data_IF_270074435799
#
_entry.id   IF_270074435799
#
_cell.length_a   1.000
_cell.length_b   1.000
_cell.length_c   1.000
_cell.angle_alpha   90.00
_cell.angle_beta   90.00
_cell.angle_gamma   90.00
#
_symmetry.space_group_name_H-M   'P 1'
#
loop_
_entity.id
_entity.type
_entity.pdbx_description
1 polymer ?
#
# COMPACT_ATOMS: atom_id res chain seq x y z
N UNK A 1 23.10 -21.57 -17.30
CA UNK A 1 22.40 -20.71 -16.84
C UNK A 1 21.18 -20.90 -18.38
N UNK A 2 19.92 -20.72 -17.95
CA UNK A 2 18.85 -20.67 -18.44
C UNK A 2 18.51 -19.00 -19.22
N UNK A 3 18.64 -18.94 -20.61
CA UNK A 3 18.87 -17.77 -20.99
C UNK A 3 17.87 -17.05 -20.29
N UNK A 4 16.32 -17.25 -19.68
CA UNK A 4 15.56 -16.59 -19.20
C UNK A 4 16.22 -15.74 -17.28
N UNK A 5 17.33 -17.04 -17.20
CA UNK A 5 17.26 -16.37 -15.72
C UNK A 5 18.28 -15.23 -15.86
N UNK A 6 19.65 -14.96 -16.60
CA UNK A 6 20.05 -14.14 -17.51
C UNK A 6 19.39 -13.52 -17.77
N UNK A 7 18.29 -13.15 -18.42
CA UNK A 7 17.49 -11.59 -18.44
C UNK A 7 17.11 -11.34 -17.31
N UNK A 8 16.20 -12.00 -16.44
CA UNK A 8 16.23 -11.71 -15.43
C UNK A 8 17.05 -11.22 -14.28
N UNK A 9 18.33 -11.86 -14.18
CA UNK A 9 18.91 -10.72 -13.35
C UNK A 9 19.89 -9.70 -14.02
N UNK A 10 20.12 -9.56 -15.57
CA UNK A 10 20.23 -8.38 -15.67
C UNK A 10 18.86 -7.32 -15.79
N UNK A 11 17.92 -7.74 -15.66
CA UNK A 11 16.60 -6.90 -15.15
C UNK A 11 16.46 -6.46 -13.73
N UNK A 12 17.53 -7.79 -12.83
CA UNK A 12 17.48 -7.09 -11.48
C UNK A 12 18.01 -5.83 -11.21
N UNK A 13 19.68 -6.62 -11.62
CA UNK A 13 20.79 -5.03 -12.02
C UNK A 13 20.26 -4.16 -12.74
N UNK A 14 19.60 -3.91 -13.47
CA UNK A 14 18.97 -2.51 -14.25
C UNK A 14 17.86 -1.80 -13.60
N UNK A 15 17.09 -2.65 -12.78
CA UNK A 15 16.42 -1.71 -11.80
C UNK A 15 17.14 -1.40 -10.59
N UNK A 16 17.86 -2.61 -9.80
CA UNK A 16 18.68 -2.04 -8.77
C UNK A 16 19.79 -0.61 -8.97
N UNK A 17 20.37 -0.44 -10.21
CA UNK A 17 21.01 0.56 -10.39
C UNK A 17 20.13 1.60 -11.17
N UNK A 18 19.41 1.38 -11.74
CA UNK A 18 18.39 2.82 -12.30
C UNK A 18 17.78 3.13 -10.76
N UNK A 19 17.03 2.48 -9.98
CA UNK A 19 16.47 3.11 -8.83
C UNK A 19 17.01 3.54 -7.99
N UNK A 20 18.22 2.84 -7.66
CA UNK A 20 19.40 3.75 -6.59
C UNK A 20 19.99 4.81 -7.26
N UNK A 21 20.25 4.28 -8.31
CA UNK A 21 20.98 6.23 -9.78
C UNK A 21 19.88 6.95 -9.12
N UNK A 22 18.48 6.97 -9.31
CA UNK A 22 17.65 8.04 -9.30
C UNK A 22 17.32 8.26 -7.41
N UNK A 23 17.57 7.56 -6.72
CA UNK A 23 17.43 7.83 -5.39
C UNK A 23 18.83 8.63 -5.47
N UNK A 24 20.01 8.53 -5.35
CA UNK A 24 21.13 8.80 -5.07
C UNK A 24 21.23 10.28 -5.57
N UNK A 25 20.62 10.58 -6.93
CA UNK A 25 20.20 11.74 -7.67
C UNK A 25 19.76 12.70 -7.20
N UNK A 26 18.02 12.20 -6.40
CA UNK A 26 17.07 13.16 -5.72
C UNK A 26 18.14 13.48 -4.21
N UNK A 27 18.75 12.57 -3.94
CA UNK A 27 19.77 13.06 -2.73
C UNK A 27 20.81 14.46 -3.09
N UNK A 28 21.48 13.83 -4.41
CA UNK A 28 22.15 14.75 -4.79
C UNK A 28 21.77 16.09 -5.03
N UNK A 29 20.50 16.22 -5.69
CA UNK A 29 19.83 17.61 -6.27
C UNK A 29 19.38 18.69 -5.08
N UNK A 30 19.07 17.84 -4.28
CA UNK A 30 19.02 19.06 -2.83
C UNK A 30 19.58 18.98 -1.74
N UNK A 31 21.19 18.90 -1.99
CA UNK A 31 21.88 18.44 -0.82
C UNK A 31 21.69 19.48 0.48
N UNK A 32 21.12 21.21 0.03
CA UNK A 32 21.07 22.01 0.96
C UNK A 32 19.70 21.62 1.87
N UNK A 33 18.93 21.39 0.77
CA UNK A 33 17.32 20.51 1.55
C UNK A 33 17.29 19.85 2.72
N UNK A 34 18.18 18.72 2.48
CA UNK A 34 18.49 17.53 2.74
C UNK A 34 19.62 17.92 4.56
N UNK A 35 20.05 18.53 4.46
CA UNK A 35 21.43 19.11 5.04
C UNK A 35 20.65 20.04 6.40
N UNK A 36 20.15 21.11 5.47
CA UNK A 36 19.33 22.29 6.47
C UNK A 36 18.37 22.12 6.82
N UNK A 37 17.12 21.42 6.13
CA UNK A 37 15.76 21.47 6.03
C UNK A 37 15.25 22.74 5.67
N UNK A 38 15.70 23.31 5.27
CA UNK A 38 15.32 24.44 4.34
C UNK A 38 14.61 24.00 3.24
N UNK A 39 13.24 23.46 3.74
CA UNK A 39 12.31 23.96 2.21
C UNK A 39 12.42 25.12 2.84
N UNK A 40 12.95 25.58 1.51
CA UNK A 40 12.45 27.15 1.35
C UNK A 40 10.56 27.88 0.65
N UNK A 41 9.83 27.49 2.30
CA UNK A 41 8.66 28.03 1.32
C UNK A 41 8.78 29.24 0.78
N UNK A 42 8.81 29.40 -0.40
CA UNK A 42 8.88 30.62 -1.47
C UNK A 42 7.57 31.30 -1.16
N UNK A 43 7.23 32.11 -0.46
CA UNK A 43 5.82 33.14 -0.06
C UNK A 43 4.74 32.48 1.16
N UNK A 44 4.60 33.33 1.66
CA UNK A 44 3.39 33.62 2.46
C UNK A 44 1.84 33.47 1.92
N UNK A 45 1.89 33.26 0.39
CA UNK A 45 1.02 33.21 -0.04
C UNK A 45 0.49 31.59 -0.86
N UNK A 46 1.62 30.85 -1.09
CA UNK A 46 1.62 29.71 -1.60
C UNK A 46 2.22 28.92 -1.15
N UNK A 47 2.06 28.44 0.44
CA UNK A 47 2.04 27.65 0.84
C UNK A 47 1.32 26.05 0.78
N UNK A 48 2.67 25.18 -0.02
CA UNK A 48 2.68 23.94 -0.68
C UNK A 48 2.09 22.91 0.45
N UNK A 49 1.01 22.00 -0.31
CA UNK A 49 0.48 21.15 1.09
C UNK A 49 1.58 20.60 0.96
N UNK A 50 1.58 20.26 2.19
CA UNK A 50 2.80 19.89 3.52
C UNK A 50 2.64 18.38 3.18
N UNK A 51 1.91 17.60 2.36
CA UNK A 51 1.89 16.14 2.42
C UNK A 51 1.21 15.65 0.92
N UNK A 52 2.02 15.45 0.21
CA UNK A 52 1.88 15.23 -1.45
C UNK A 52 1.85 13.84 -1.93
N UNK A 53 2.61 13.80 -2.88
CA UNK A 53 2.82 12.64 -3.80
C UNK A 53 3.51 11.82 -2.75
N UNK A 54 4.65 11.82 -2.30
CA UNK A 54 5.57 10.90 -0.99
C UNK A 54 4.98 10.49 -0.06
N UNK A 55 4.04 10.76 1.19
CA UNK A 55 3.27 10.67 2.01
C UNK A 55 2.27 9.94 1.19
N UNK A 56 1.33 10.08 -0.25
CA UNK A 56 0.30 9.19 -0.10
C UNK A 56 0.98 7.72 -0.85
N UNK A 57 1.74 7.86 -1.55
CA UNK A 57 2.73 6.72 -1.36
C UNK A 57 3.84 6.11 -0.66
N UNK A 58 4.02 6.22 0.32
CA UNK A 58 4.01 5.95 1.70
C UNK A 58 3.11 5.27 2.09
N UNK A 59 1.69 5.64 2.34
CA UNK A 59 0.73 5.15 3.04
C UNK A 59 0.36 3.90 1.53
N UNK A 60 0.32 4.30 0.80
CA UNK A 60 -0.14 3.42 -0.43
C UNK A 60 0.48 2.22 -0.54
N UNK A 61 1.56 2.11 -0.29
CA UNK A 61 2.94 0.98 -0.39
C UNK A 61 2.81 0.00 0.75
N UNK A 62 2.78 1.13 1.99
CA UNK A 62 2.65 0.65 3.70
C UNK A 62 1.15 -0.14 3.69
N UNK A 63 0.12 0.07 2.92
CA UNK A 63 -0.83 -0.54 3.45
C UNK A 63 -1.04 -1.99 2.69
N UNK A 64 -0.68 -1.87 1.15
CA UNK A 64 -0.64 -2.98 0.45
C UNK A 64 0.59 -4.07 0.71
N UNK A 65 1.77 -3.25 1.13
CA UNK A 65 2.63 -4.57 2.31
C UNK A 65 1.78 -5.13 3.09
N UNK A 66 1.32 -4.57 4.20
CA UNK A 66 0.97 -4.85 5.18
C UNK A 66 -0.56 -6.03 4.80
N UNK A 67 -1.16 -5.45 3.98
CA UNK A 67 -2.65 -6.28 3.53
C UNK A 67 -1.85 -7.38 2.68
N UNK A 68 -0.97 -7.97 1.75
CA UNK A 68 -0.28 -8.68 1.47
C UNK A 68 0.01 -9.73 2.08
N UNK A 69 0.93 -9.71 3.31
CA UNK A 69 1.43 -10.12 4.33
C UNK A 69 0.03 -11.01 5.18
N UNK A 70 -0.65 -10.01 5.80
CA UNK A 70 -1.96 -10.15 6.76
C UNK A 70 -2.73 -11.51 6.05
N UNK A 71 -3.20 -10.70 4.44
CA UNK A 71 -4.19 -11.88 3.75
C UNK A 71 -2.81 -13.16 3.96
N UNK A 72 -2.28 -13.42 3.69
CA UNK A 72 -1.53 -14.32 3.49
C UNK A 72 -0.91 -15.15 4.92
N UNK A 73 -0.80 -14.73 6.14
CA UNK A 73 -0.97 -15.00 7.12
C UNK A 73 -2.05 -15.63 7.67
N UNK A 74 -3.50 -15.48 7.02
CA UNK A 74 -4.81 -15.21 7.21
C UNK A 74 -4.70 -17.30 7.15
N UNK A 75 -4.58 -17.02 5.98
CA UNK A 75 -4.90 -18.41 5.15
C UNK A 75 -3.55 -19.43 5.67
N UNK A 76 -2.92 -19.11 6.07
CA UNK A 76 -1.70 -20.15 6.97
C UNK A 76 -2.33 -20.39 7.89
N UNK A 77 -2.86 -19.07 8.73
CA UNK A 77 -3.73 -19.52 10.38
C UNK A 77 -5.25 -20.57 10.32
N UNK A 78 -5.46 -20.18 9.42
CA UNK A 78 -7.20 -20.76 9.53
C UNK A 78 -7.00 -22.12 8.66
N UNK A 79 -5.87 -22.41 7.70
CA UNK A 79 -6.30 -23.57 6.92
C UNK A 79 -4.98 -24.89 7.53
N UNK A 80 -4.45 -24.57 8.79
CA UNK A 80 -3.61 -25.29 8.91
C UNK A 80 -3.65 -26.97 9.36
N UNK A 81 -5.05 -27.00 9.66
CA UNK A 81 -5.50 -28.13 9.92
C UNK A 81 -5.93 -29.00 8.76
N UNK A 82 -5.87 -28.42 7.61
CA UNK A 82 -6.35 -28.42 6.35
C UNK A 82 -5.53 -28.49 4.75
N UNK A 83 -3.74 -28.18 5.29
CA UNK A 83 -2.79 -27.97 4.42
C UNK A 83 -3.40 -28.12 2.75
N UNK A 84 -3.87 -29.41 2.49
CA UNK A 84 -4.21 -29.71 1.11
C UNK A 84 -5.73 -28.54 0.29
N UNK A 85 -6.34 -27.62 1.50
CA UNK A 85 -7.41 -26.98 0.69
C UNK A 85 -6.69 -25.45 0.76
N UNK A 86 -5.49 -25.20 0.98
CA UNK A 86 -4.89 -23.84 1.06
C UNK A 86 -4.42 -23.29 -0.07
N UNK A 87 -5.36 -22.58 -0.79
CA UNK A 87 -4.72 -22.61 -2.52
C UNK A 87 -3.39 -21.93 -2.47
N UNK A 88 -3.18 -21.41 -1.52
CA UNK A 88 -1.85 -19.44 -1.52
C UNK A 88 -0.67 -20.86 -0.86
N UNK A 89 -0.65 -22.28 -0.09
CA UNK A 89 0.40 -22.64 0.26
C UNK A 89 1.34 -22.68 -0.61
N UNK A 90 1.39 -23.16 -2.08
CA UNK A 90 2.27 -22.80 -3.06
C UNK A 90 3.33 -21.53 -3.13
N UNK A 91 2.38 -20.83 -2.66
CA UNK A 91 3.06 -19.03 -3.09
C UNK A 91 3.32 -18.53 -1.78
N UNK A 92 2.79 -18.84 -0.60
CA UNK A 92 2.91 -18.67 0.72
C UNK A 92 4.22 -17.39 0.78
N UNK A 93 5.75 -18.07 0.29
CA UNK A 93 6.95 -17.63 0.65
C UNK A 93 6.68 -15.98 -0.33
N UNK A 94 6.08 -16.59 -1.86
CA UNK A 94 6.36 -15.53 -2.84
C UNK A 94 5.46 -14.06 -2.54
N UNK A 95 4.40 -14.32 -1.53
CA UNK A 95 3.52 -13.86 -1.02
C UNK A 95 4.56 -12.60 0.55
N UNK A 96 4.78 -13.41 1.00
CA UNK A 96 5.93 -12.26 2.13
C UNK A 96 6.97 -11.88 1.58
N UNK A 97 7.44 -12.42 0.70
CA UNK A 97 9.13 -11.99 -0.36
C UNK A 97 8.30 -10.34 -0.68
N UNK A 98 7.10 -10.49 -1.39
CA UNK A 98 5.83 -9.17 -1.76
C UNK A 98 6.03 -8.62 -1.20
N UNK A 99 5.46 -8.63 0.09
CA UNK A 99 4.94 -8.20 1.43
C UNK A 99 6.16 -7.04 1.87
N UNK A 100 7.70 -8.11 1.72
CA UNK A 100 8.85 -7.01 1.98
C UNK A 100 9.05 -6.27 1.00
N UNK A 101 9.01 -6.67 -0.21
CA UNK A 101 9.74 -5.78 -1.09
C UNK A 101 8.83 -4.76 -1.35
N UNK A 102 7.19 -4.45 -1.18
CA UNK A 102 6.42 -3.25 -1.11
C UNK A 102 6.32 -2.63 -0.36
N UNK A 103 6.88 -3.20 1.20
CA UNK A 103 7.16 -2.40 1.66
C UNK A 103 8.18 -0.95 2.07
N UNK A 104 9.08 -1.49 1.14
CA UNK A 104 10.41 -0.67 0.52
C UNK A 104 10.17 0.75 0.41
N UNK A 105 9.61 0.59 -0.87
CA UNK A 105 8.75 2.05 -1.33
C UNK A 105 8.48 2.86 -0.30
N UNK A 106 7.33 1.86 0.90
CA UNK A 106 6.66 3.36 1.19
C UNK A 106 8.45 3.84 2.50
N UNK A 107 8.84 2.91 3.01
CA UNK A 107 9.81 3.43 3.68
C UNK A 107 10.86 4.25 3.55
N UNK A 108 10.94 4.28 2.04
CA UNK A 108 11.96 5.66 1.32
C UNK A 108 11.20 7.06 1.16
N UNK A 109 9.87 6.58 0.58
CA UNK A 109 8.68 7.63 0.50
C UNK A 109 8.39 8.79 2.04
N UNK A 110 8.26 7.96 3.23
CA UNK A 110 7.94 8.42 4.49
C UNK A 110 9.46 9.40 4.91
N UNK A 111 10.65 8.36 4.55
CA UNK A 111 12.18 9.72 4.88
C UNK A 111 12.66 11.03 4.07
N UNK A 112 11.73 10.72 2.88
CA UNK A 112 11.90 11.63 1.51
C UNK A 112 10.84 12.56 2.08
N UNK A 113 10.08 12.58 2.15
CA UNK A 113 8.53 13.54 2.54
C UNK A 113 9.04 14.21 3.95
N UNK A 114 9.34 13.91 5.05
CA UNK A 114 10.02 14.58 6.08
C UNK A 114 11.10 15.52 5.64
N UNK A 115 11.73 15.60 4.58
CA UNK A 115 12.50 16.90 4.17
C UNK A 115 13.86 17.08 4.95
N UNK A 116 13.57 15.97 5.97
CA UNK A 116 14.93 16.36 7.23
C UNK A 116 15.32 14.97 7.34
N UNK A 117 15.94 13.99 6.62
CA UNK A 117 15.52 12.13 6.67
C UNK A 117 16.46 12.05 8.25
N UNK A 118 17.28 12.96 8.56
CA UNK A 118 18.46 12.27 9.34
C UNK A 118 17.80 12.63 10.82
N UNK A 119 16.64 13.60 10.59
CA UNK A 119 15.68 13.91 11.68
C UNK A 119 15.09 12.64 11.73
N UNK A 120 14.44 12.12 10.82
CA UNK A 120 13.46 10.91 10.92
C UNK A 120 13.74 9.89 12.41
N UNK A 121 15.10 9.65 12.96
CA UNK A 121 15.88 8.86 13.69
C UNK A 121 15.23 9.30 14.97
N UNK A 122 14.79 11.12 15.06
CA UNK A 122 14.30 11.13 16.26
C UNK A 122 13.15 10.41 16.52
N UNK A 123 12.42 10.01 15.90
CA UNK A 123 10.63 9.35 16.32
C UNK A 123 11.18 7.67 17.28
N UNK A 124 12.74 7.76 16.80
CA UNK A 124 12.95 6.28 17.86
C UNK A 124 13.80 7.07 19.18
N UNK A 125 14.52 8.06 19.55
CA UNK A 125 15.44 8.57 20.03
C UNK A 125 14.30 9.12 21.30
N UNK A 126 13.43 10.11 20.67
CA UNK A 126 12.94 10.99 21.24
C UNK A 126 10.86 10.30 21.36
N UNK A 127 11.10 9.73 21.59
CA UNK A 127 9.88 8.39 21.44
C UNK A 127 8.27 9.22 21.98
N UNK A 128 7.24 9.45 21.36
CA UNK A 128 6.16 10.15 22.32
C UNK A 128 5.18 9.36 22.44
N UNK A 129 4.94 8.85 23.15
CA UNK A 129 3.40 7.69 23.32
C UNK A 129 1.94 8.44 23.02
N UNK A 130 1.87 9.62 23.09
CA UNK A 130 0.94 10.73 22.49
C UNK A 130 0.87 10.74 20.55
N UNK A 131 2.28 10.70 20.05
CA UNK A 131 2.14 10.67 18.89
C UNK A 131 1.83 9.88 18.01
N UNK A 132 0.86 9.58 16.96
CA UNK A 132 0.50 8.62 16.18
C UNK A 132 1.53 8.11 14.86
N UNK A 133 2.53 9.25 14.80
CA UNK A 133 4.14 8.98 13.47
C UNK A 133 4.49 8.79 14.50
N UNK A 134 5.22 8.84 15.42
CA UNK A 134 6.00 8.16 16.46
C UNK A 134 5.58 6.54 16.63
N UNK A 135 4.42 6.53 16.83
CA UNK A 135 4.08 4.90 16.62
C UNK A 135 4.29 4.31 15.35
N UNK A 136 3.55 5.30 14.33
CA UNK A 136 3.93 4.50 12.82
C UNK A 136 5.55 3.88 12.89
N UNK A 137 6.11 4.60 13.45
CA UNK A 137 7.93 3.95 13.04
C UNK A 137 8.03 3.20 13.25
N UNK A 138 7.79 2.73 14.94
CA UNK A 138 7.93 1.09 15.61
C UNK A 138 7.05 0.29 15.38
N UNK A 139 5.92 0.49 14.87
CA UNK A 139 4.83 -0.08 14.11
C UNK A 139 5.94 -1.40 12.80
N UNK A 140 5.99 0.17 11.53
CA UNK A 140 6.69 -0.27 10.65
C UNK A 140 8.34 -1.27 11.20
N UNK A 141 8.80 -0.96 11.45
CA UNK A 141 9.88 -1.64 11.99
C UNK A 141 9.12 -3.13 13.18
N UNK A 142 8.58 -3.18 13.72
CA UNK A 142 7.45 -4.56 14.19
C UNK A 142 7.19 -5.55 13.39
N UNK A 143 6.45 -4.92 12.16
CA UNK A 143 6.07 -5.57 11.01
C UNK A 143 7.26 -5.57 10.07
N UNK A 144 8.09 -4.82 9.64
CA UNK A 144 9.44 -5.55 8.85
C UNK A 144 10.39 -6.72 9.58
N UNK A 145 10.12 -7.34 10.97
CA UNK A 145 10.38 -8.02 11.54
C UNK A 145 9.74 -9.79 11.36
N UNK A 146 8.39 -8.82 11.99
CA UNK A 146 7.70 -10.05 11.38
C UNK A 146 7.67 -10.51 9.93
N UNK A 147 7.32 -9.97 9.24
CA UNK A 147 7.82 -10.45 7.85
C UNK A 147 8.91 -11.18 7.64
N UNK A 148 9.95 -10.74 8.36
CA UNK A 148 11.66 -11.49 7.69
C UNK A 148 11.06 -12.73 9.06
N UNK A 149 10.84 -12.95 10.01
CA UNK A 149 10.50 -14.24 10.73
C UNK A 149 9.74 -15.20 9.78
N UNK A 150 8.22 -14.53 9.43
CA UNK A 150 7.40 -15.22 8.08
C UNK A 150 8.06 -15.86 7.23
N UNK A 151 9.05 -15.44 6.33
CA UNK A 151 9.66 -15.53 5.11
C UNK A 151 10.79 -16.93 5.96
N UNK A 152 11.89 -16.07 7.08
CA UNK A 152 11.96 -17.16 7.88
C UNK A 152 12.09 -18.77 7.72
N UNK A 153 10.71 -19.12 8.49
CA UNK A 153 9.62 -19.65 9.00
C UNK A 153 9.02 -20.50 7.85
N UNK A 154 8.83 -20.09 6.77
CA UNK A 154 8.35 -20.63 5.37
C UNK A 154 9.16 -21.52 5.03
N UNK A 155 10.85 -20.78 4.86
CA UNK A 155 12.10 -21.15 4.51
C UNK A 155 12.30 -22.34 4.61
N UNK A 156 12.25 -22.54 6.12
CA UNK A 156 12.45 -24.03 7.24
C UNK A 156 11.34 -25.13 7.14
N UNK A 157 10.49 -24.31 6.96
CA UNK A 157 8.80 -25.68 7.15
C UNK A 157 8.81 -26.21 6.17
N UNK A 158 8.88 -25.27 4.42
CA UNK A 158 8.29 -25.93 3.39
C UNK A 158 9.70 -26.27 2.52
N UNK A 159 10.41 -25.67 2.47
CA UNK A 159 11.79 -26.05 1.63
C UNK A 159 13.10 -26.50 2.00
N UNK A 160 13.18 -26.69 3.13
CA UNK A 160 14.13 -27.09 3.68
C UNK A 160 13.82 -29.10 4.15
N UNK A 161 12.77 -29.19 3.72
CA UNK A 161 11.96 -30.63 4.41
C UNK A 161 12.53 -31.33 5.00
N UNK A 162 12.75 -30.55 6.50
CA UNK A 162 13.48 -30.99 7.81
C UNK A 162 12.57 -31.84 8.57
N UNK A 163 12.62 -33.27 9.27
CA UNK A 163 12.02 -34.04 9.74
C UNK A 163 11.74 -34.01 11.13
N UNK A 164 11.20 -34.98 11.61
CA UNK A 164 10.86 -35.08 13.50
C UNK A 164 10.39 -34.01 14.29
N UNK A 165 10.84 -33.94 15.44
CA UNK A 165 10.69 -33.16 16.62
C UNK A 165 10.88 -31.55 15.73
N UNK A 166 12.03 -31.32 15.03
CA UNK A 166 12.55 -29.72 14.67
C UNK A 166 10.91 -29.55 13.67
N UNK A 167 10.48 -30.04 12.37
CA UNK A 167 9.74 -29.66 12.12
C UNK A 167 8.12 -29.33 12.65
N UNK A 168 8.13 -30.13 13.54
CA UNK A 168 7.00 -29.78 14.31
C UNK A 168 7.19 -29.06 15.26
N UNK A 169 8.13 -28.26 15.85
CA UNK A 169 8.68 -27.26 16.70
C UNK A 169 8.58 -26.15 15.83
N UNK A 170 9.10 -25.95 14.34
CA UNK A 170 9.07 -24.94 13.60
C UNK A 170 7.14 -24.53 12.88
N UNK A 171 6.84 -25.72 12.77
CA UNK A 171 5.47 -25.70 12.63
C UNK A 171 4.41 -24.72 13.36
N UNK A 172 4.97 -25.35 15.00
CA UNK A 172 4.12 -24.68 16.04
C UNK A 172 4.36 -23.30 15.94
N UNK A 173 6.15 -22.50 15.87
CA UNK A 173 6.63 -21.44 15.73
C UNK A 173 5.90 -20.50 14.79
N UNK A 174 5.72 -21.17 13.49
CA UNK A 174 5.16 -20.76 12.22
C UNK A 174 3.96 -19.82 12.36
N UNK A 175 3.03 -20.62 13.24
CA UNK A 175 1.13 -20.06 13.84
C UNK A 175 1.52 -18.71 15.04
N UNK A 176 2.38 -18.68 16.07
CA UNK A 176 2.83 -17.73 16.40
C UNK A 176 3.13 -16.39 15.87
N UNK A 177 4.01 -16.74 14.93
CA UNK A 177 4.87 -15.84 14.12
C UNK A 177 3.72 -15.17 12.80
N UNK A 178 2.33 -16.44 12.51
CA UNK A 178 1.38 -15.74 11.67
C UNK A 178 0.28 -15.03 12.38
N UNK A 179 0.05 -14.96 13.91
CA UNK A 179 -0.54 -14.69 14.82
C UNK A 179 -0.15 -13.27 15.04
N UNK A 180 1.26 -13.29 15.43
CA UNK A 180 1.98 -11.83 16.03
C UNK A 180 1.91 -11.13 14.18
N UNK A 181 2.32 -11.25 13.64
CA UNK A 181 2.44 -10.62 11.85
C UNK A 181 1.02 -10.21 11.96
N UNK A 182 0.01 -10.45 11.44
CA UNK A 182 -1.35 -10.26 11.60
C UNK A 182 -1.70 -9.11 12.50
N UNK A 183 -1.57 -9.25 14.03
CA UNK A 183 -1.54 -8.38 14.84
C UNK A 183 -0.83 -7.06 14.58
N UNK A 184 0.69 -7.19 14.51
CA UNK A 184 1.24 -6.15 14.42
C UNK A 184 1.16 -5.19 12.80
N UNK A 185 0.27 -6.07 11.75
CA UNK A 185 0.00 -5.50 10.34
C UNK A 185 -1.55 -4.74 10.74
N UNK A 186 -2.11 -5.25 11.28
CA UNK A 186 -3.58 -4.24 11.75
C UNK A 186 -3.65 -3.02 12.35
N UNK A 187 -2.65 -3.31 13.50
CA UNK A 187 -2.50 -2.45 14.43
C UNK A 187 -1.57 -1.40 14.00
N UNK A 188 -0.65 -1.49 12.79
CA UNK A 188 -0.24 -0.42 12.09
C UNK A 188 -1.11 -0.12 11.44
N UNK A 189 -2.04 -0.33 10.11
CA UNK A 189 -2.90 -0.07 9.05
C UNK A 189 -3.88 0.86 9.80
N UNK A 190 -3.99 0.50 11.08
CA UNK A 190 -5.29 1.53 12.35
C UNK A 190 -4.35 2.30 12.89
N UNK A 191 -2.99 2.15 12.71
CA UNK A 191 -2.50 3.76 13.31
C UNK A 191 -2.19 4.57 11.87
N UNK A 192 -1.93 4.05 10.72
CA UNK A 192 -1.43 5.19 9.87
C UNK A 192 -3.18 5.50 9.28
N UNK A 193 -4.33 4.89 9.52
CA UNK A 193 -5.02 5.72 9.63
C UNK A 193 -6.37 6.46 10.29
N UNK A 194 -5.34 6.60 11.63
CA UNK A 194 -5.46 7.47 12.55
C UNK A 194 -4.69 8.88 12.71
N UNK A 195 -3.62 8.41 11.83
CA UNK A 195 -2.49 9.49 11.64
C UNK A 195 -3.49 10.84 10.87
N UNK A 196 -4.17 10.30 9.98
CA UNK A 196 -5.33 10.82 9.46
C UNK A 196 -6.54 11.41 10.10
N UNK A 197 -7.01 10.57 10.88
CA UNK A 197 -8.70 11.00 11.76
C UNK A 197 -8.69 11.39 12.86
N UNK A 198 -6.83 11.63 13.23
CA UNK A 198 -7.18 12.21 15.05
C UNK A 198 -5.89 13.74 14.95
N UNK A 199 -5.69 14.18 13.50
CA UNK A 199 -5.04 14.90 13.58
C UNK A 199 -5.83 16.38 14.11
N UNK A 200 -5.19 17.27 15.07
CA UNK A 200 -6.43 18.11 15.21
C UNK A 200 -7.05 18.94 14.73
N UNK A 201 -6.29 19.30 13.56
CA UNK A 201 -6.71 20.26 12.57
C UNK A 201 -7.88 19.60 11.28
N UNK A 202 -7.86 18.02 11.39
CA UNK A 202 -8.71 17.55 11.15
C UNK A 202 -9.72 16.33 11.09
N UNK A 203 -9.92 16.20 12.81
CA UNK A 203 -10.07 15.62 13.53
C UNK A 203 -12.18 15.29 13.18
N UNK A 204 -12.42 16.71 12.72
CA UNK A 204 -14.15 16.79 12.22
C UNK A 204 -14.23 16.28 11.29
N UNK A 205 -13.90 15.87 10.47
CA UNK A 205 -13.63 14.98 8.81
C UNK A 205 -13.79 13.90 8.80
N UNK A 206 -12.65 12.95 9.31
CA UNK A 206 -12.85 11.36 9.06
C UNK A 206 -12.81 11.20 9.85
N UNK A 207 -12.66 11.68 11.73
CA UNK A 207 -12.20 10.97 13.18
C UNK A 207 -11.93 9.52 12.77
N UNK A 208 -12.43 8.60 14.14
CA UNK A 208 -11.54 7.47 14.04
C UNK A 208 -12.17 6.21 12.80
N UNK A 209 -12.67 6.88 11.90
CA UNK A 209 -13.74 5.78 10.63
C UNK A 209 -12.25 5.34 9.56
N UNK A 210 -11.24 6.31 9.82
CA UNK A 210 -10.35 6.51 9.14
C UNK A 210 -9.25 4.84 9.52
N UNK A 211 -8.92 4.74 10.73
CA UNK A 211 -8.66 3.92 11.03
C UNK A 211 -8.96 2.58 10.88
N UNK A 212 -10.56 2.73 10.50
CA UNK A 212 -11.23 1.35 9.86
C UNK A 212 -11.03 1.47 8.46
N UNK A 213 -11.14 2.30 7.91
CA UNK A 213 -11.02 2.70 6.41
C UNK A 213 -9.12 1.68 6.05
N UNK A 214 -8.38 2.34 6.81
CA UNK A 214 -7.24 1.61 6.15
C UNK A 214 -6.60 0.27 6.77
N UNK A 215 -7.42 -0.35 7.03
CA UNK A 215 -7.42 -1.66 7.61
C UNK A 215 -8.08 -2.57 6.45
N UNK A 216 -9.50 -2.18 6.32
CA UNK A 216 -10.14 -2.54 5.05
C UNK A 216 -9.68 -2.29 3.47
N UNK A 217 -8.33 -1.37 3.51
CA UNK A 217 -7.96 -1.17 1.99
C UNK A 217 -7.15 -1.74 1.88
N UNK A 218 -6.37 -1.82 3.13
CA UNK A 218 -4.97 -3.11 3.40
C UNK A 218 -5.70 -4.47 2.62
N UNK A 219 -6.39 -4.81 3.11
CA UNK A 219 -7.13 -6.25 2.34
C UNK A 219 -7.70 -6.19 0.95
N UNK A 220 -7.97 -5.16 0.39
CA UNK A 220 -8.34 -4.65 -0.44
C UNK A 220 -6.97 -4.49 -1.70
N UNK A 221 -6.00 -3.49 -1.39
CA UNK A 221 -4.86 -3.57 -1.84
C UNK A 221 -4.00 -4.62 -1.98
N UNK A 222 -3.84 -5.81 -0.89
CA UNK A 222 -3.29 -6.70 -0.71
C UNK A 222 -3.86 -8.03 -1.90
N UNK A 223 -5.23 -8.30 -1.51
CA UNK A 223 -5.69 -9.17 -2.72
C UNK A 223 -5.67 -8.39 -4.20
N UNK A 224 -5.58 -7.60 -4.52
CA UNK A 224 -5.32 -7.02 -5.72
C UNK A 224 -3.69 -7.04 -6.14
N UNK A 225 -2.98 -6.94 -4.95
CA UNK A 225 -1.14 -6.90 -5.49
C UNK A 225 -1.09 -8.56 -6.01
N UNK A 226 -1.55 -9.32 -5.07
CA UNK A 226 -1.35 -10.88 -5.06
C UNK A 226 -1.86 -11.23 -6.11
N UNK A 227 -3.27 -10.68 -6.87
CA UNK A 227 -3.70 -11.08 -8.25
C UNK A 227 -3.13 -10.52 -9.37
N UNK A 228 -2.50 -9.45 -8.87
CA UNK A 228 -1.53 -9.08 -10.06
C UNK A 228 -0.08 -9.84 -10.44
N UNK A 229 0.15 -9.47 -9.35
CA UNK A 229 1.57 -10.66 -9.00
C UNK A 229 1.39 -12.29 -9.40
N UNK A 230 0.57 -12.98 -9.29
CA UNK A 230 -0.04 -14.17 -9.45
C UNK A 230 0.55 -14.34 -11.29
N UNK A 231 -1.01 -13.55 -11.50
CA UNK A 231 -1.37 -13.71 -12.90
C UNK A 231 0.22 -13.61 -13.96
N UNK A 232 0.96 -12.14 -13.78
CA UNK A 232 1.77 -12.04 -14.08
C UNK A 232 3.35 -13.14 -14.14
N UNK A 233 2.95 -13.55 -13.09
CA UNK A 233 4.29 -14.92 -12.61
C UNK A 233 3.49 -15.87 -13.80
N UNK A 234 2.55 -16.68 -13.61
CA UNK A 234 2.17 -17.60 -14.25
C UNK A 234 2.21 -17.48 -15.81
N UNK A 235 1.93 -15.89 -16.64
CA UNK A 235 2.36 -15.70 -17.87
C UNK A 235 3.62 -16.01 -18.17
N UNK A 236 4.44 -15.41 -16.85
CA UNK A 236 5.84 -15.72 -17.89
C UNK A 236 6.56 -16.68 -17.33
N UNK A 237 5.86 -17.79 -16.42
CA UNK A 237 6.42 -19.08 -16.36
C UNK A 237 5.74 -20.31 -16.51
N UNK A 238 5.18 -19.79 -17.92
CA UNK A 238 4.19 -20.79 -18.33
C UNK A 238 4.54 -22.07 -18.12
N UNK A 239 3.75 -23.12 -17.13
CA UNK A 239 4.24 -24.40 -17.66
C UNK A 239 4.39 -25.10 -18.48
N UNK A 240 5.27 -25.69 -18.44
CA UNK A 240 5.27 -27.19 -19.81
C UNK A 240 5.38 -28.30 -19.17
N UNK A 241 4.09 -28.89 -20.23
CA UNK A 241 4.14 -30.00 -19.75
C UNK A 241 2.68 -30.56 -19.15
N UNK A 242 2.44 -31.44 -18.83
CA UNK A 242 1.59 -31.85 -18.05
C UNK A 242 0.43 -31.26 -17.00
N UNK A 243 1.24 -30.09 -16.83
CA UNK A 243 1.20 -29.52 -15.76
C UNK A 243 0.22 -28.21 -16.46
N UNK A 244 0.11 -27.90 -17.80
CA UNK A 244 -0.08 -26.68 -18.72
C UNK A 244 -1.92 -27.42 -18.77
N UNK A 245 -2.10 -29.25 -18.94
CA UNK A 245 -3.21 -29.51 -19.19
C UNK A 245 -4.60 -29.35 -18.20
N UNK A 246 -3.77 -29.06 -16.93
CA UNK A 246 -4.62 -29.22 -15.31
C UNK A 246 -4.45 -27.41 -15.03
N UNK A 247 -5.62 -26.85 -14.72
CA UNK A 247 -5.20 -25.57 -14.65
C UNK A 247 -5.53 -25.26 -13.23
N UNK A 248 -4.20 -25.40 -12.86
CA UNK A 248 -3.71 -26.06 -10.71
C UNK A 248 -3.96 -24.16 -10.03
N UNK A 249 -4.35 -23.32 -11.14
CA UNK A 249 -4.41 -21.89 -10.80
C UNK A 249 -6.04 -21.13 -10.63
N UNK A 250 -6.46 -21.97 -11.34
CA UNK A 250 -8.35 -21.62 -11.56
C UNK A 250 -9.03 -21.46 -10.09
N UNK A 251 -8.77 -22.81 -9.55
CA UNK A 251 -9.27 -22.50 -7.59
C UNK A 251 -8.61 -21.23 -7.53
N UNK A 252 -7.39 -20.91 -6.94
CA UNK A 252 -6.43 -19.65 -6.43
C UNK A 252 -7.28 -18.56 -7.37
N UNK A 253 -7.41 -18.32 -8.74
CA UNK A 253 -8.12 -17.19 -9.08
C UNK A 253 -9.51 -17.47 -9.21
N UNK A 254 -9.97 -18.05 -8.92
CA UNK A 254 -11.55 -17.83 -8.57
C UNK A 254 -11.86 -17.60 -6.85
N UNK A 255 -10.59 -17.79 -5.89
CA UNK A 255 -10.50 -17.39 -4.47
C UNK A 255 -10.24 -15.88 -4.27
N UNK A 256 -9.16 -15.91 -5.22
CA UNK A 256 -8.37 -13.96 -5.06
C UNK A 256 -9.54 -13.51 -5.89
N UNK A 257 -10.77 -13.89 -6.74
CA UNK A 257 -11.92 -13.28 -7.33
C UNK A 257 -12.94 -13.21 -6.38
N UNK A 258 -13.54 -14.00 -5.84
CA UNK A 258 -14.11 -13.92 -4.30
C UNK A 258 -13.85 -13.24 -3.73
N UNK A 259 -12.29 -12.95 -3.04
CA UNK A 259 -12.17 -12.56 -1.86
C UNK A 259 -11.65 -10.64 -1.78
N UNK A 260 -11.62 -10.54 -4.16
CA UNK A 260 -11.77 -9.32 -4.08
C UNK A 260 -12.99 -8.45 -4.33
N UNK A 261 -13.91 -10.03 -4.85
CA UNK A 261 -15.12 -9.03 -4.61
C UNK A 261 -15.69 -8.96 -3.64
N UNK A 262 -15.40 -9.52 -2.46
CA UNK A 262 -15.66 -8.91 -0.66
C UNK A 262 -15.33 -7.40 -0.57
N UNK A 263 -13.37 -7.97 -0.44
CA UNK A 263 -13.08 -6.72 0.06
C UNK A 263 -13.58 -5.42 -1.26
N UNK A 264 -14.05 -5.35 -2.18
CA UNK A 264 -14.09 -4.42 -2.67
C UNK A 264 -15.61 -4.04 -2.09
N UNK A 265 -16.66 -4.71 -1.76
CA UNK A 265 -17.97 -4.51 -1.46
C UNK A 265 -17.54 -3.81 -0.02
N UNK A 266 -16.38 -4.34 0.66
CA UNK A 266 -16.01 -4.10 2.11
C UNK A 266 -15.76 -2.46 1.94
N UNK A 267 -14.87 -2.05 0.72
CA UNK A 267 -14.50 -0.79 0.87
C UNK A 267 -15.81 0.55 0.07
N UNK A 268 -16.52 -0.01 -0.67
CA UNK A 268 -17.66 0.22 -1.28
C UNK A 268 -18.73 1.00 -0.43
N UNK A 269 -19.17 -0.04 0.71
CA UNK A 269 -19.66 0.16 2.22
C UNK A 269 -19.34 1.03 2.72
N UNK A 270 -17.70 1.19 3.22
CA UNK A 270 -17.33 2.16 4.05
C UNK A 270 -16.96 3.78 3.65
N UNK A 271 -16.94 3.77 2.38
CA UNK A 271 -17.05 4.95 1.45
C UNK A 271 -18.50 5.64 1.25
N UNK A 272 -19.58 4.50 0.98
CA UNK A 272 -20.94 4.92 1.57
C UNK A 272 -21.38 5.20 3.15
N UNK A 273 -20.44 4.82 4.19
CA UNK A 273 -21.10 5.02 5.68
C UNK A 273 -20.55 6.38 5.86
N UNK A 274 -18.65 6.67 5.50
CA UNK A 274 -18.45 7.70 5.23
C UNK A 274 -18.82 9.05 5.06
N UNK A 275 -19.53 9.12 3.85
CA UNK A 275 -20.29 9.82 2.57
C UNK A 275 -21.67 10.42 3.67
N UNK A 276 -22.40 8.90 4.28
CA UNK A 276 -23.84 9.40 4.77
C UNK A 276 -23.12 9.93 6.27
N UNK A 277 -22.21 9.82 7.37
CA UNK A 277 -21.93 10.33 8.57
C UNK A 277 -21.40 11.49 7.86
N UNK A 278 -20.35 12.08 6.91
CA UNK A 278 -20.47 13.58 6.23
C UNK A 278 -21.28 14.52 6.03
N UNK A 279 -21.95 13.68 5.36
CA UNK A 279 -23.25 14.57 4.68
C UNK A 279 -24.30 14.80 5.51
N UNK A 280 -24.84 14.00 6.65
CA UNK A 280 -26.13 14.30 7.51
C UNK A 280 -25.78 15.21 8.85
N UNK A 281 -23.89 15.74 9.02
CA UNK A 281 -23.31 16.57 10.02
C UNK A 281 -23.21 18.03 9.15
N UNK A 282 -23.92 18.88 9.87
CA UNK A 282 -23.73 20.11 9.21
C UNK A 282 -22.42 20.89 9.21
N UNK A 283 -21.42 20.14 10.38
CA UNK A 283 -20.12 20.50 10.71
C UNK A 283 -19.45 19.87 9.88
N UNK A 284 -19.50 18.56 9.23
CA UNK A 284 -18.43 18.01 8.14
C UNK A 284 -19.15 17.99 6.76
N UNK A 285 -20.38 18.98 5.90
CA UNK A 285 -21.26 18.80 4.76
C UNK A 285 -20.19 19.50 4.23
N UNK A 286 -19.05 20.47 4.44
CA UNK A 286 -18.59 21.13 3.54
C UNK A 286 -17.35 20.44 2.67
N UNK A 287 -16.91 19.16 3.65
CA UNK A 287 -16.41 18.43 3.01
C UNK A 287 -16.84 17.46 2.00
N UNK A 288 -18.48 16.87 2.27
CA UNK A 288 -18.78 15.94 1.56
C UNK A 288 -19.34 16.66 0.58
N UNK A 289 -19.94 18.02 0.31
CA UNK A 289 -19.71 18.75 -1.08
C UNK A 289 -18.43 19.04 -1.51
N UNK A 290 -17.18 19.11 -1.18
CA UNK A 290 -16.17 19.17 -1.91
C UNK A 290 -15.91 17.92 -2.92
N UNK A 291 -16.25 16.53 -2.39
CA UNK A 291 -16.21 15.50 -2.62
C UNK A 291 -17.48 15.13 -3.67
N UNK A 292 -18.43 15.78 -3.47
CA UNK A 292 -19.87 14.74 -4.34
C UNK A 292 -20.29 16.22 -4.93
N UNK A 293 -19.94 17.13 -5.40
CA UNK A 293 -20.34 18.41 -6.25
C UNK A 293 -19.04 19.00 -6.06
N UNK A 294 -18.31 19.55 -5.41
CA UNK A 294 -17.08 20.59 -5.63
C UNK A 294 -15.93 19.97 -7.02
N UNK A 295 -14.71 20.66 -6.05
CA UNK A 295 -13.79 20.16 -7.40
C UNK A 295 -13.00 18.99 -7.50
N UNK A 296 -13.07 17.62 -6.54
CA UNK A 296 -12.91 16.72 -6.37
C UNK A 296 -13.87 15.74 -6.69
N UNK A 297 -15.13 16.04 -7.42
CA UNK A 297 -16.17 15.28 -7.63
C UNK A 297 -16.00 14.51 -8.63
N UNK A 298 -15.42 15.14 -9.84
CA UNK A 298 -14.74 14.15 -10.63
C UNK A 298 -13.67 12.86 -10.72
N UNK A 299 -12.44 13.03 -9.83
CA UNK A 299 -12.06 12.35 -9.02
C UNK A 299 -12.62 11.53 -7.72
N UNK A 300 -13.50 11.72 -7.17
CA UNK A 300 -14.67 10.73 -6.75
C UNK A 300 -15.32 10.00 -7.36
N UNK A 301 -16.18 10.74 -8.03
CA UNK A 301 -17.17 9.72 -8.83
C UNK A 301 -16.46 8.91 -10.15
N UNK A 302 -14.96 9.05 -11.00
CA UNK A 302 -14.44 8.44 -11.76
C UNK A 302 -13.34 7.93 -10.86
N UNK A 303 -12.73 8.86 -10.25
CA UNK A 303 -11.20 7.50 -9.33
C UNK A 303 -11.92 6.42 -8.35
N UNK A 304 -12.62 7.15 -7.40
CA UNK A 304 -13.25 5.91 -6.46
C UNK A 304 -13.99 4.98 -6.85
N UNK A 305 -15.23 5.87 -7.54
CA UNK A 305 -16.58 4.79 -7.68
C UNK A 305 -16.48 4.14 -8.97
N UNK A 306 -16.10 4.56 -9.97
CA UNK A 306 -15.88 4.08 -11.18
C UNK A 306 -14.91 3.18 -11.23
N UNK A 307 -13.55 3.46 -10.74
CA UNK A 307 -12.12 2.70 -11.22
C UNK A 307 -11.95 2.31 -9.68
N UNK A 308 -12.87 2.62 -8.67
CA UNK A 308 -12.17 1.81 -7.19
C UNK A 308 -13.07 0.43 -6.91
N UNK A 309 -14.60 0.85 -7.40
CA UNK A 309 -15.54 -0.10 -6.98
C UNK A 309 -16.05 -0.28 -7.85
N UNK A 310 -16.65 -0.01 -8.90
CA UNK A 310 -17.53 -0.55 -10.09
C UNK A 310 -17.40 -1.56 -10.73
N UNK A 311 -15.55 -1.12 -11.29
CA UNK A 311 -15.11 -2.01 -12.54
C UNK A 311 -14.50 -3.07 -12.03
N UNK A 312 -13.61 -2.88 -10.50
CA UNK A 312 -13.42 -3.77 -9.54
C UNK A 312 -14.14 -4.90 -9.45
N UNK A 313 -15.34 -4.76 -9.26
CA UNK A 313 -16.47 -5.81 -8.43
C UNK A 313 -17.39 -6.51 -9.80
N UNK A 314 -17.05 -5.93 -11.02
CA UNK A 314 -17.67 -6.19 -12.26
C UNK A 314 -17.12 -7.44 -12.82
N UNK A 315 -14.92 -6.84 -13.18
CA UNK A 315 -14.12 -7.70 -13.25
C UNK A 315 -13.97 -9.49 -12.04
N UNK A 316 -14.06 -8.91 -10.91
CA UNK A 316 -13.68 -9.92 -10.12
C UNK A 316 -14.81 -11.06 -9.99
N UNK A 317 -15.95 -10.24 -10.78
CA UNK A 317 -17.54 -11.06 -10.47
C UNK A 317 -17.34 -12.16 -11.88
N UNK A 318 -16.56 -11.39 -13.04
CA UNK A 318 -16.23 -12.40 -14.09
C UNK A 318 -15.30 -13.44 -14.12
N UNK A 319 -14.00 -12.64 -13.51
CA UNK A 319 -13.17 -13.90 -12.96
C UNK A 319 -13.59 -15.21 -12.55
N UNK A 320 -14.67 -14.64 -11.50
CA UNK A 320 -14.91 -15.87 -10.22
C UNK A 320 -16.14 -16.57 -11.03
N UNK A 321 -16.65 -16.42 -12.19
CA UNK A 321 -17.20 -17.00 -13.29
C UNK A 321 -16.75 -17.91 -13.91
N UNK A 322 -15.75 -17.18 -14.10
CA UNK A 322 -15.10 -17.62 -15.50
C UNK A 322 -13.30 -17.52 -14.48
N UNK A 323 -12.27 -18.17 -14.69
CA UNK A 323 -11.15 -18.04 -13.84
C UNK A 323 -10.20 -17.79 -14.87
N UNK A 324 -10.13 -16.70 -15.58
CA UNK A 324 -9.41 -16.27 -16.63
C UNK A 324 -8.48 -14.92 -16.04
N UNK A 325 -7.17 -15.42 -16.13
CA UNK A 325 -6.33 -14.24 -15.74
C UNK A 325 -6.43 -12.64 -15.92
N UNK A 326 -6.84 -13.16 -17.60
CA UNK A 326 -6.62 -11.16 -17.96
C UNK A 326 -7.82 -10.79 -17.31
N UNK A 327 -9.12 -10.82 -16.48
CA UNK A 327 -10.32 -10.32 -15.70
C UNK A 327 -9.55 -10.15 -14.85
N UNK A 328 -8.95 -11.12 -13.69
CA UNK A 328 -8.31 -11.06 -12.50
C UNK A 328 -6.97 -9.86 -12.44
N UNK A 329 -6.07 -10.15 -13.36
CA UNK A 329 -5.34 -8.62 -13.91
C UNK A 329 -6.14 -7.39 -13.97
N UNK A 330 -6.82 -7.35 -14.47
CA UNK A 330 -7.32 -6.01 -15.03
C UNK A 330 -8.48 -5.58 -13.71
N UNK A 331 -8.48 -6.14 -12.93
CA UNK A 331 -9.42 -6.08 -11.77
C UNK A 331 -8.66 -5.42 -10.55
N UNK A 332 -7.07 -5.75 -10.39
CA UNK A 332 -6.40 -5.74 -10.00
C UNK A 332 -5.92 -4.21 -10.08
N UNK A 333 -5.77 -4.07 -11.17
CA UNK A 333 -5.03 -2.68 -11.38
C UNK A 333 -6.27 -1.69 -11.08
N UNK A 334 -7.32 -1.75 -10.96
CA UNK A 334 -8.16 -1.20 -11.34
C UNK A 334 -8.66 -0.49 -9.69
N UNK A 335 -8.11 -1.51 -8.71
CA UNK A 335 -8.60 -1.69 -7.72
C UNK A 335 -7.40 -0.90 -6.98
N UNK A 336 -5.86 -1.49 -7.78
CA UNK A 336 -4.97 -0.70 -7.07
C UNK A 336 -5.25 1.15 -7.42
N UNK A 337 -5.49 1.52 -8.34
CA UNK A 337 -5.64 2.54 -8.80
C UNK A 337 -6.98 3.33 -8.13
N UNK A 338 -7.95 2.63 -8.07
CA UNK A 338 -8.65 3.49 -6.83
C UNK A 338 -8.71 3.83 -5.77
N UNK A 339 -7.84 2.29 -5.10
CA UNK A 339 -7.09 2.66 -3.94
C UNK A 339 -6.11 3.59 -3.42
N UNK A 340 -5.26 3.67 -4.91
CA UNK A 340 -4.41 5.00 -4.68
C UNK A 340 -5.18 6.84 -4.24
N UNK A 341 -6.24 6.41 -5.45
CA UNK A 341 -7.39 7.45 -5.54
C UNK A 341 -7.85 8.01 -4.33
N UNK A 342 -8.42 6.77 -3.74
CA UNK A 342 -9.21 6.82 -2.33
C UNK A 342 -8.11 7.76 -0.71
N UNK A 343 -6.71 7.51 -1.47
CA UNK A 343 -5.96 7.90 -0.31
C UNK A 343 -5.30 8.85 -0.58
N UNK A 344 -4.85 8.76 -1.61
CA UNK A 344 -4.67 10.45 -2.18
C UNK A 344 -6.59 11.76 -1.76
N UNK A 345 -7.28 11.26 -1.83
CA UNK A 345 -8.35 11.94 -1.03
C UNK A 345 -8.63 12.19 0.16
N UNK A 346 -7.68 11.54 0.74
CA UNK A 346 -7.71 10.96 2.13
C UNK A 346 -6.71 12.21 2.53
N UNK A 347 -6.09 12.20 2.16
CA UNK A 347 -4.67 12.74 2.35
C UNK A 347 -5.08 14.47 2.01
N UNK A 348 -5.41 15.22 0.87
CA UNK A 348 -5.54 16.00 0.29
C UNK A 348 -6.73 16.72 0.81
N UNK A 349 -8.07 16.35 0.72
CA UNK A 349 -8.90 17.23 1.28
C UNK A 349 -8.92 17.96 2.39
N UNK A 350 -8.22 17.40 3.71
CA UNK A 350 -8.23 18.16 4.55
C UNK A 350 -7.19 19.32 4.21
N UNK A 351 -6.18 19.18 4.03
CA UNK A 351 -5.24 20.42 3.54
C UNK A 351 -5.57 20.98 2.63
N UNK A 352 -6.95 21.10 2.05
CA UNK A 352 -7.51 21.86 0.72
C UNK A 352 -8.24 23.16 1.48
N UNK A 353 -8.85 22.39 2.57
CA UNK A 353 -9.24 23.46 3.40
C UNK A 353 -8.76 24.27 4.18
N UNK A 354 -8.69 25.63 4.18
CA UNK A 354 -8.21 25.85 5.84
C UNK A 354 -9.28 26.93 6.25
N UNK A 355 -9.41 26.01 7.33
CA UNK A 355 -9.84 26.96 8.68
C UNK A 355 -9.17 28.16 8.74
N UNK A 356 -9.81 29.44 8.46
CA UNK A 356 -9.83 30.38 9.21
C UNK A 356 -9.99 30.94 10.08
N UNK A 357 -10.05 30.16 11.29
CA UNK A 357 -9.95 30.42 12.52
C UNK A 357 -9.82 31.88 12.62
N UNK A 358 -10.32 33.53 11.87
CA UNK A 358 -9.88 33.88 12.00
C UNK A 358 -10.24 34.13 13.51
N UNK A 359 -9.87 34.05 14.79
CA UNK A 359 -9.90 35.11 15.89
C UNK A 359 -10.21 36.62 15.79
N UNK A 360 -11.28 36.99 14.58
CA UNK A 360 -12.24 37.77 15.22
C UNK A 360 -13.21 37.71 15.43
N UNK A 361 -12.51 38.57 17.23
CA UNK A 361 -13.59 38.48 18.06
C UNK A 361 -15.19 39.22 17.85
N UNK A 362 -15.53 39.25 16.60
CA UNK A 362 -16.45 40.32 16.28
C UNK A 362 -17.49 39.30 15.01
N UNK A 363 -16.62 38.37 14.47
CA UNK A 363 -18.00 37.46 13.72
C UNK A 363 -18.92 37.05 14.68
N UNK A 364 -20.27 36.45 14.50
CA UNK A 364 -21.29 35.68 15.26
C UNK A 364 -21.25 34.51 13.88
N UNK A 365 -21.35 33.62 15.42
CA UNK A 365 -21.18 32.25 14.48
C UNK A 365 -22.26 31.35 13.51
N UNK A 366 -22.75 32.63 12.93
CA UNK A 366 -23.93 32.62 12.09
C UNK A 366 -23.39 33.42 10.47
N UNK A 367 -22.60 33.44 10.31
CA UNK A 367 -22.58 34.53 9.04
C UNK A 367 -21.13 33.51 8.34
N UNK A 368 -21.60 33.25 7.34
CA UNK A 368 -21.15 32.57 5.96
C UNK A 368 -19.73 32.29 6.01
N UNK A 369 -19.47 30.68 6.41
CA UNK A 369 -18.30 30.05 5.84
C UNK A 369 -17.77 30.42 5.13
N UNK A 370 -16.64 31.37 4.67
CA UNK A 370 -15.40 31.51 3.35
C UNK A 370 -14.80 30.54 3.23
N UNK A 371 -15.28 29.78 2.51
CA UNK A 371 -13.84 29.10 1.72
C UNK A 371 -13.13 29.35 0.81
N UNK A 372 -12.01 29.61 1.47
CA UNK A 372 -11.14 29.81 0.32
C UNK A 372 -10.41 28.67 0.11
N UNK A 373 -10.89 27.83 -0.87
CA UNK A 373 -10.43 26.88 -1.68
C UNK A 373 -9.06 27.33 -1.76
N UNK A 374 -7.71 26.95 -1.20
CA UNK A 374 -6.48 27.07 -1.66
C UNK A 374 -6.32 26.81 -3.13
N UNK A 375 -5.67 27.94 -3.80
CA UNK A 375 -5.23 28.31 -5.58
C UNK A 375 -4.57 26.35 -5.89
N UNK A 376 -4.75 25.35 -5.27
CA UNK A 376 -4.23 24.43 -5.76
C UNK A 376 -4.11 24.30 -7.12
N UNK A 377 -5.37 24.71 -7.91
CA UNK A 377 -5.74 24.07 -8.63
C UNK A 377 -5.51 25.12 -9.55
N UNK A 378 -5.00 26.14 -9.73
CA UNK A 378 -4.63 27.66 -10.72
C UNK A 378 -3.34 27.06 -11.65
N UNK A 379 -2.73 25.91 -12.02
CA UNK A 379 -1.18 25.57 -12.63
C UNK A 379 -1.58 25.14 -13.89
N UNK A 380 -2.47 24.86 -14.62
CA UNK A 380 -2.04 24.27 -16.14
C UNK A 380 -2.93 23.50 -16.38
N UNK A 381 -3.22 22.40 -17.34
CA UNK A 381 -4.38 22.01 -18.08
C UNK A 381 -3.99 19.98 -18.15
N UNK A 382 -2.80 20.23 -17.32
CA UNK A 382 -2.30 18.61 -17.09
C UNK A 382 -2.76 18.50 -15.72
N UNK A 383 -2.98 19.31 -14.58
CA UNK A 383 -3.30 18.88 -13.31
C UNK A 383 -4.57 19.23 -12.71
N UNK A 384 -5.52 19.13 -14.13
CA UNK A 384 -7.14 19.32 -13.99
C UNK A 384 -7.42 18.13 -12.98
N UNK A 385 -7.19 16.84 -12.85
CA UNK A 385 -7.05 15.58 -12.47
C UNK A 385 -6.38 14.75 -11.42
N UNK A 386 -5.64 15.80 -10.88
CA UNK A 386 -4.62 15.59 -9.76
C UNK A 386 -4.75 16.90 -9.02
N UNK A 387 -5.42 16.57 -8.28
CA UNK A 387 -5.52 18.30 -7.30
C UNK A 387 -4.48 18.97 -6.67
N UNK A 388 -3.04 17.86 -6.88
CA UNK A 388 -1.89 18.39 -5.86
C UNK A 388 -0.92 18.59 -7.14
N UNK A 389 -0.06 19.45 -6.45
CA UNK A 389 1.52 19.89 -7.41
C UNK A 389 1.98 18.89 -7.16
N UNK A 390 2.66 17.93 -7.99
CA UNK A 390 3.50 16.85 -8.24
C UNK A 390 5.12 17.75 -8.37
N UNK A 391 5.75 17.73 -7.49
CA UNK A 391 7.28 18.48 -7.55
C UNK A 391 8.15 17.62 -8.38
N UNK A 392 8.94 18.05 -9.03
CA UNK A 392 10.16 16.92 -9.82
C UNK A 392 10.65 16.01 -8.76
N UNK A 393 11.10 16.81 -7.93
CA UNK A 393 11.89 16.03 -6.40
C UNK A 393 10.90 14.53 -6.03
N UNK A 394 9.41 15.29 -5.80
CA UNK A 394 8.21 14.01 -5.26
C UNK A 394 8.42 12.68 -6.90
N UNK A 395 8.86 13.14 -7.94
CA UNK A 395 8.36 11.96 -9.10
C UNK A 395 10.16 11.73 -9.02
N UNK A 396 10.59 11.98 -8.49
CA UNK A 396 12.09 11.26 -8.45
C UNK A 396 11.96 10.16 -7.10
N UNK A 397 11.78 10.99 -6.56
CA UNK A 397 11.84 9.91 -5.33
C UNK A 397 10.73 8.10 -5.26
N UNK A 398 9.83 8.96 -6.10
CA UNK A 398 8.64 7.95 -6.09
C UNK A 398 8.80 6.77 -7.33
N UNK A 399 9.66 7.15 -8.38
CA UNK A 399 10.11 6.59 -9.14
C UNK A 399 10.97 5.69 -9.06
N UNK A 400 12.21 6.32 -8.69
CA UNK A 400 13.00 5.42 -8.12
C UNK A 400 12.77 4.39 -7.02
N UNK A 401 11.91 4.59 -6.31
CA UNK A 401 11.39 3.40 -5.23
C UNK A 401 10.65 2.82 -5.56
N UNK A 402 9.69 3.03 -6.65
CA UNK A 402 9.22 1.63 -7.65
C UNK A 402 10.32 1.12 -8.29
N UNK A 403 11.24 1.46 -8.63
CA UNK A 403 12.07 0.82 -9.70
C UNK A 403 13.09 -0.01 -8.68
N UNK A 404 13.12 0.41 -7.36
CA UNK A 404 13.78 -0.51 -6.00
C UNK A 404 13.43 -1.66 -5.76
N UNK A 405 11.50 -1.53 -5.70
CA UNK A 405 10.57 -2.62 -5.50
C UNK A 405 10.71 -3.85 -6.37
N UNK A 406 10.68 -2.99 -7.64
CA UNK A 406 11.12 -3.97 -8.65
C UNK A 406 13.00 -4.90 -8.76
N UNK A 407 13.64 -4.05 -8.03
CA UNK A 407 14.51 -4.89 -8.17
C UNK A 407 14.68 -5.76 -7.06
N UNK A 408 14.25 -5.59 -6.14
CA UNK A 408 14.35 -6.26 -4.85
C UNK A 408 13.20 -7.24 -5.20
N UNK A 409 12.31 -7.23 -5.37
CA UNK A 409 11.56 -8.52 -5.98
C UNK A 409 11.83 -8.94 -6.79
N UNK A 410 12.27 -8.72 -7.82
CA UNK A 410 12.89 -9.49 -8.74
C UNK A 410 14.60 -10.58 -8.72
N UNK A 411 14.80 -9.81 -7.46
CA UNK A 411 15.91 -10.35 -6.51
C UNK A 411 15.72 -11.54 -5.86
N UNK A 412 14.77 -11.61 -5.07
CA UNK A 412 13.58 -12.72 -4.63
C UNK A 412 13.89 -13.82 -5.66
N UNK A 413 12.74 -13.30 -6.73
CA UNK A 413 13.25 -14.38 -7.46
C UNK A 413 13.84 -15.32 -8.25
N UNK A 414 15.11 -14.61 -8.12
CA UNK A 414 16.62 -15.16 -8.66
C UNK A 414 17.04 -16.15 -7.44
N UNK A 415 16.82 -15.19 -6.31
CA UNK A 415 17.61 -16.17 -4.99
C UNK A 415 16.87 -16.97 -3.73
N UNK A 416 15.38 -17.07 -3.89
CA UNK A 416 14.58 -17.57 -3.21
C UNK A 416 13.40 -18.90 -4.01
N UNK A 417 13.30 -19.83 -3.30
CA UNK A 417 12.50 -20.65 -4.13
C UNK A 417 10.80 -20.32 -4.16
N UNK A 418 10.75 -19.56 -4.62
CA UNK A 418 9.28 -18.94 -4.00
C UNK A 418 8.52 -19.53 -4.38
N UNK A 419 8.40 -20.36 -5.34
CA UNK A 419 6.99 -21.43 -5.09
C UNK A 419 7.20 -23.09 -4.45
N UNK A 420 6.64 -23.61 -4.40
CA UNK A 420 6.66 -24.98 -4.04
C UNK A 420 7.21 -25.80 -5.35
N UNK A 421 8.37 -26.59 -5.15
CA UNK A 421 8.77 -27.61 -6.31
C UNK A 421 9.97 -26.69 -6.99
N UNK A 422 9.97 -25.50 -6.84
CA UNK A 422 11.29 -24.61 -7.21
C UNK A 422 12.83 -25.40 -6.86
N UNK A 423 13.42 -25.75 -7.25
CA UNK A 423 14.67 -26.02 -6.74
C UNK A 423 15.02 -24.27 -6.71
N UNK A 424 15.78 -24.39 -5.08
CA UNK A 424 16.58 -23.21 -4.65
C UNK A 424 17.82 -22.84 -5.72
N UNK A 425 17.63 -21.95 -6.99
CA UNK A 425 18.11 -21.85 -8.43
C UNK A 425 20.13 -21.50 -7.74
N UNK A 426 19.88 -20.77 -6.55
CA UNK A 426 21.41 -20.15 -5.64
C UNK A 426 22.13 -21.03 -4.38
N UNK A 427 23.50 -20.84 -4.25
CA UNK A 427 24.50 -21.88 -3.15
C UNK A 427 24.12 -21.18 -1.95
N UNK A 428 22.97 -20.41 -1.34
CA UNK A 428 22.75 -19.92 -0.02
C UNK A 428 21.61 -21.04 0.56
N UNK A 429 21.47 -21.70 0.46
CA UNK A 429 20.41 -22.99 0.54
C UNK A 429 20.59 -24.34 -0.03
N UNK A 430 21.74 -24.30 -0.59
CA UNK A 430 22.11 -25.95 -1.44
C UNK A 430 22.31 -26.73 -0.18
#
# INVERSE_FOLDING_TARGET
MKRSTIALLIWTIVFILIGGGILFYGMSYNPIAWANGLVTFQEPNDEPIPWGLLVIGYMFFGVIGTGVSTYNSLYELFNKNHKEKNPFKSISLRNEWLALAVLIPGWIMVFASTYKPAEATYIYLSFRDTSRIAWNGVLYVLVGIGIILAIIALIYEERMKLGGSIASKIATAAIFIAGYAILAEVILDANLGAVFGYLSTWVQEFGPFMSLLFVILSFYGGIAMISFITVIYNVLRKPTGERAKADPHSEMYKTLARDGILATIAVGFSMLWWMWLTATNQETWPWANLLLFGPYSKIFWVGVVLVGIIIPLVLYGLAYNRPYGGSLITAAIFSLLGMFTIISLADLIPQSITWYYTISPISPPNSNWVYELRSIFNNGPLWTFLPFHISYYDMVWFLGSVLLLLGVYTLGVLILPLEEGEEARHWIFK
#
